data_IF_029125609897
#
_entry.id   IF_029125609897
#
_cell.length_a   1.000
_cell.length_b   1.000
_cell.length_c   1.000
_cell.angle_alpha   90.00
_cell.angle_beta   90.00
_cell.angle_gamma   90.00
#
_symmetry.space_group_name_H-M   'P 1'
#
loop_
_entity.id
_entity.type
_entity.pdbx_description
1 polymer ?
#
# COMPACT_ATOMS: atom_id res chain seq x y z
N UNK A 1 8.27 -36.77 36.59
CA UNK A 1 8.19 -36.42 35.15
C UNK A 1 6.38 -36.06 35.54
N UNK A 2 6.28 -35.14 35.74
CA UNK A 2 4.79 -34.00 35.38
C UNK A 2 4.86 -33.24 34.48
N UNK A 3 4.07 -33.71 33.30
CA UNK A 3 3.77 -32.59 32.18
C UNK A 3 2.48 -32.15 32.67
N UNK A 4 2.39 -30.55 32.75
CA UNK A 4 0.92 -30.02 32.97
C UNK A 4 0.42 -29.45 31.40
N UNK A 5 -0.39 -30.19 31.11
CA UNK A 5 -0.86 -29.56 29.82
C UNK A 5 -2.09 -28.76 30.05
N UNK A 6 -0.93 -27.15 29.94
CA UNK A 6 -1.99 -26.12 29.62
C UNK A 6 -2.81 -25.75 28.46
N UNK A 7 -3.99 -26.78 28.11
CA UNK A 7 -4.74 -26.25 26.93
C UNK A 7 -5.59 -24.87 27.10
N UNK A 8 -5.00 -23.94 26.98
CA UNK A 8 -5.71 -22.88 26.69
C UNK A 8 -5.57 -22.64 24.97
N UNK A 9 -6.77 -21.98 24.16
CA UNK A 9 -7.67 -21.26 23.68
C UNK A 9 -8.47 -21.80 22.80
N UNK A 10 -10.11 -21.28 23.78
CA UNK A 10 -10.96 -21.33 23.17
C UNK A 10 -10.61 -19.86 21.94
N UNK A 11 -10.88 -20.42 20.30
CA UNK A 11 -11.10 -19.40 19.88
C UNK A 11 -12.68 -20.05 18.99
N UNK A 12 -12.98 -19.53 19.69
CA UNK A 12 -14.54 -19.13 19.26
C UNK A 12 -14.34 -17.53 17.76
N UNK A 13 -15.20 -17.98 16.95
CA UNK A 13 -14.98 -16.88 15.89
C UNK A 13 -13.67 -16.87 14.76
N UNK A 14 -13.78 -17.18 13.57
CA UNK A 14 -14.74 -16.05 12.65
C UNK A 14 -15.62 -17.32 11.50
N UNK A 15 -16.57 -17.51 11.44
CA UNK A 15 -17.14 -17.80 10.31
C UNK A 15 -17.86 -16.43 10.23
N UNK A 16 -16.96 -15.91 9.16
CA UNK A 16 -17.08 -14.72 8.13
C UNK A 16 -15.99 -14.53 7.08
N UNK A 17 -15.51 -15.85 6.62
CA UNK A 17 -14.65 -15.89 5.68
C UNK A 17 -15.36 -15.67 4.21
N UNK A 18 -15.75 -14.74 3.98
CA UNK A 18 -16.71 -14.27 3.08
C UNK A 18 -16.43 -12.78 1.97
N UNK A 19 -15.18 -12.11 2.69
CA UNK A 19 -14.60 -11.15 2.19
C UNK A 19 -13.43 -10.71 2.16
N UNK A 20 -12.80 -12.21 2.26
CA UNK A 20 -11.42 -12.21 1.59
C UNK A 20 -10.72 -12.65 0.53
N UNK A 21 -11.84 -11.82 -1.05
CA UNK A 21 -11.63 -12.24 -1.92
C UNK A 21 -10.86 -10.70 -2.79
N UNK A 22 -10.76 -9.87 -1.65
CA UNK A 22 -9.95 -8.24 -1.63
C UNK A 22 -8.40 -8.99 -1.50
N UNK A 23 -8.00 -9.72 -0.51
CA UNK A 23 -6.91 -9.34 0.40
C UNK A 23 -5.70 -10.05 -1.00
N UNK A 24 -6.14 -11.27 -1.68
CA UNK A 24 -4.88 -11.33 -3.29
C UNK A 24 -4.82 -10.72 -3.94
N UNK A 25 -6.15 -10.07 -4.07
CA UNK A 25 -5.68 -8.80 -5.20
C UNK A 25 -4.68 -7.42 -4.67
N UNK A 26 -5.17 -7.17 -3.36
CA UNK A 26 -5.08 -5.86 -2.34
C UNK A 26 -3.12 -6.38 -2.50
N UNK A 27 -2.95 -7.91 -1.92
CA UNK A 27 -1.75 -8.64 -1.62
C UNK A 27 -1.18 -7.56 -3.19
N UNK A 28 -1.18 -8.43 -4.00
CA UNK A 28 -0.35 -8.05 -5.50
C UNK A 28 -0.06 -6.79 -6.02
N UNK A 29 -1.13 -6.16 -5.88
CA UNK A 29 -1.23 -4.70 -6.16
C UNK A 29 -0.07 -3.69 -5.10
N UNK A 30 -0.34 -4.48 -3.69
CA UNK A 30 0.35 -3.42 -2.54
C UNK A 30 2.10 -3.93 -2.82
N UNK A 31 2.23 -5.21 -3.41
CA UNK A 31 3.84 -5.95 -3.91
C UNK A 31 4.12 -4.68 -5.06
N UNK A 32 3.38 -4.76 -5.84
CA UNK A 32 3.81 -3.66 -7.17
C UNK A 32 4.02 -2.36 -6.53
N UNK A 33 2.78 -1.57 -5.85
CA UNK A 33 3.09 -0.40 -5.24
C UNK A 33 4.39 0.29 -4.61
N UNK A 34 5.09 -1.62 -3.94
CA UNK A 34 6.31 -1.31 -3.03
C UNK A 34 6.95 -1.50 -3.69
N UNK A 35 7.19 -2.21 -5.21
CA UNK A 35 8.27 -1.92 -6.20
C UNK A 35 8.42 -0.47 -6.63
N UNK A 36 7.40 0.09 -7.24
CA UNK A 36 7.00 0.97 -8.14
C UNK A 36 7.88 2.60 -7.12
N UNK A 37 7.75 2.45 -5.36
CA UNK A 37 7.92 3.64 -4.78
C UNK A 37 9.46 3.14 -4.85
N UNK A 38 10.00 1.77 -4.58
CA UNK A 38 11.29 1.40 -4.26
C UNK A 38 12.30 1.73 -5.31
N UNK A 39 11.56 1.10 -6.35
CA UNK A 39 12.84 1.57 -7.51
C UNK A 39 13.17 2.99 -8.06
N UNK A 40 11.95 3.56 -7.42
CA UNK A 40 12.44 5.28 -7.67
C UNK A 40 13.70 5.87 -6.44
N UNK A 41 13.21 5.42 -5.34
CA UNK A 41 13.92 5.78 -4.28
C UNK A 41 15.66 5.44 -4.01
N UNK A 42 15.89 4.77 -5.19
CA UNK A 42 17.17 4.32 -5.41
C UNK A 42 17.90 5.23 -6.62
N UNK A 43 17.10 5.88 -6.88
CA UNK A 43 17.26 6.84 -8.13
C UNK A 43 17.19 8.54 -7.51
N UNK A 44 17.28 8.82 -6.47
CA UNK A 44 17.37 10.10 -6.37
C UNK A 44 17.52 10.97 -6.53
N UNK A 45 18.95 10.74 -7.97
CA UNK A 45 19.09 12.21 -8.66
C UNK A 45 18.38 12.44 -9.80
N UNK A 46 17.66 11.20 -9.95
CA UNK A 46 16.51 11.63 -10.91
C UNK A 46 14.99 11.72 -11.12
N UNK A 47 14.59 11.78 -9.27
CA UNK A 47 13.45 10.94 -9.05
C UNK A 47 12.42 12.01 -9.43
N UNK A 48 11.42 12.15 -10.31
CA UNK A 48 10.22 12.96 -10.81
C UNK A 48 8.93 12.44 -10.15
N UNK A 49 8.44 12.88 -9.42
CA UNK A 49 6.93 12.78 -8.84
C UNK A 49 6.03 12.04 -10.02
N UNK A 50 6.13 12.66 -11.27
CA UNK A 50 4.94 12.74 -12.42
C UNK A 50 5.14 11.07 -13.15
N UNK A 51 6.44 10.83 -12.69
CA UNK A 51 6.84 9.57 -13.46
C UNK A 51 6.18 8.51 -12.62
N UNK A 52 6.53 9.03 -11.12
CA UNK A 52 5.79 7.64 -10.38
C UNK A 52 4.37 7.88 -10.44
N UNK A 53 3.43 9.04 -10.59
CA UNK A 53 2.20 8.92 -11.03
C UNK A 53 1.75 8.20 -12.14
N UNK A 54 2.79 8.34 -13.00
CA UNK A 54 2.61 7.48 -14.55
C UNK A 54 2.47 6.08 -14.10
N UNK A 55 3.90 5.51 -13.23
CA UNK A 55 3.58 4.22 -13.19
C UNK A 55 3.15 3.56 -11.92
N UNK A 56 2.46 4.30 -11.04
CA UNK A 56 0.92 3.92 -10.37
C UNK A 56 -0.37 3.57 -11.09
N UNK A 57 -0.53 4.66 -12.24
CA UNK A 57 -1.50 4.20 -12.62
C UNK A 57 -1.43 3.28 -14.01
N UNK A 58 -0.17 2.57 -14.55
CA UNK A 58 0.21 1.88 -15.74
C UNK A 58 0.17 0.81 -14.98
N UNK A 59 1.08 0.47 -13.68
CA UNK A 59 1.23 -0.88 -13.43
C UNK A 59 0.20 -1.10 -11.89
N UNK A 60 0.11 -0.24 -10.96
CA UNK A 60 -0.44 -0.89 -9.57
C UNK A 60 -1.86 -0.33 -9.88
N UNK A 61 -2.96 0.23 -10.86
CA UNK A 61 -3.98 0.73 -10.77
C UNK A 61 -5.27 -0.55 -11.48
N UNK A 62 -4.60 -1.01 -12.51
CA UNK A 62 -5.06 -2.31 -13.49
C UNK A 62 -5.12 -3.44 -12.43
N UNK A 63 -4.88 -3.46 -11.04
CA UNK A 63 -4.72 -4.92 -10.33
C UNK A 63 -5.14 -4.60 -8.81
N UNK A 64 -5.34 -3.16 -8.59
CA UNK A 64 -5.92 -2.78 -7.40
C UNK A 64 -7.45 -2.56 -7.89
N UNK A 65 -8.17 -2.92 -6.48
CA UNK A 65 -9.55 -2.65 -6.74
C UNK A 65 -10.32 -2.19 -5.22
N UNK A 66 -11.55 -1.50 -5.32
CA UNK A 66 -11.73 -1.11 -4.65
C UNK A 66 -11.24 0.29 -3.91
N UNK A 67 -11.19 0.25 -3.03
CA UNK A 67 -10.14 1.51 -2.14
C UNK A 67 -8.60 1.77 -1.96
N UNK A 68 -8.75 0.43 -2.54
CA UNK A 68 -7.50 -0.25 -3.20
C UNK A 68 -6.72 1.18 -4.74
N UNK A 69 -7.62 0.86 -5.19
CA UNK A 69 -7.31 1.81 -6.74
C UNK A 69 -7.36 3.19 -6.55
N UNK A 70 -8.64 3.02 -5.76
CA UNK A 70 -9.11 4.90 -5.24
C UNK A 70 -8.21 5.73 -4.68
N UNK A 71 -7.35 4.89 -3.53
CA UNK A 71 -6.08 5.49 -2.98
C UNK A 71 -4.87 5.86 -3.67
N UNK A 72 -4.73 5.01 -4.56
CA UNK A 72 -3.58 4.77 -5.48
C UNK A 72 -3.72 5.85 -6.91
N UNK A 73 -4.98 6.02 -7.44
CA UNK A 73 -5.00 6.82 -7.89
C UNK A 73 -5.35 8.65 -7.21
N UNK A 74 -5.42 8.75 -6.15
CA UNK A 74 -5.88 10.06 -4.81
C UNK A 74 -4.37 10.45 -5.23
N UNK A 75 -3.06 9.57 -5.14
CA UNK A 75 -1.50 9.35 -4.60
C UNK A 75 -1.09 9.54 -5.94
N UNK A 76 -1.67 9.20 -7.05
CA UNK A 76 -1.21 9.39 -8.55
C UNK A 76 -1.83 10.84 -8.96
N UNK A 77 -2.53 11.28 -8.15
CA UNK A 77 -2.94 12.72 -8.85
C UNK A 77 -2.59 13.49 -7.52
N UNK A 78 -2.07 13.68 -6.74
CA UNK A 78 -1.31 14.58 -6.05
C UNK A 78 0.28 14.89 -5.99
N UNK A 79 0.56 13.83 -7.21
CA UNK A 79 2.06 13.90 -7.26
C UNK A 79 2.21 14.44 -8.83
N UNK A 80 1.05 14.17 -9.58
CA UNK A 80 0.97 15.21 -11.09
C UNK A 80 0.88 16.69 -11.18
N UNK A 81 -0.23 17.00 -10.08
CA UNK A 81 -0.25 18.63 -9.80
C UNK A 81 0.78 19.45 -10.18
N UNK A 82 0.14 20.58 -10.80
CA UNK A 82 1.31 21.44 -11.31
C UNK A 82 2.29 21.56 -9.94
N UNK A 83 1.82 22.24 -8.82
CA UNK A 83 2.84 21.93 -7.87
C UNK A 83 1.78 20.60 -6.70
N UNK A 84 2.93 19.73 -6.59
CA UNK A 84 2.62 18.37 -5.35
C UNK A 84 2.00 19.05 -4.54
N UNK A 85 1.11 18.11 -4.39
CA UNK A 85 0.28 18.04 -3.11
C UNK A 85 0.37 17.27 -1.83
N UNK A 86 1.39 17.68 -1.68
CA UNK A 86 1.68 17.52 -0.16
C UNK A 86 0.92 16.59 1.05
N UNK A 87 0.03 17.42 1.32
CA UNK A 87 -1.14 16.96 2.04
C UNK A 87 -1.85 15.68 1.86
N UNK A 88 -2.28 15.69 0.44
CA UNK A 88 -2.96 14.85 -0.42
C UNK A 88 -1.88 13.87 -0.54
N UNK A 89 -1.09 13.73 -1.26
CA UNK A 89 -0.22 12.56 -1.45
C UNK A 89 0.00 12.06 0.41
N UNK A 90 0.08 12.75 1.25
CA UNK A 90 0.83 12.26 2.30
C UNK A 90 -0.23 11.17 3.49
N UNK A 91 -1.85 11.68 3.22
CA UNK A 91 -2.88 11.15 3.45
C UNK A 91 -2.43 9.78 2.50
N UNK A 92 -2.97 9.91 1.33
CA UNK A 92 -3.30 8.75 0.45
C UNK A 92 -2.03 7.41 0.80
N UNK A 93 -0.91 8.18 0.72
CA UNK A 93 -0.20 7.39 1.42
C UNK A 93 0.03 6.24 2.26
N UNK A 94 -0.57 7.23 3.74
CA UNK A 94 -0.82 6.59 4.97
C UNK A 94 -1.75 5.13 4.97
N UNK A 95 -3.06 5.42 3.72
CA UNK A 95 -4.10 4.61 3.89
C UNK A 95 -3.81 3.74 3.09
N UNK A 96 -3.06 4.19 2.46
CA UNK A 96 -2.36 3.02 1.79
C UNK A 96 -1.63 2.15 2.34
N UNK A 97 -0.74 2.22 3.46
CA UNK A 97 0.21 1.57 3.94
C UNK A 97 -0.99 1.03 4.98
N UNK A 98 -1.92 1.32 5.26
CA UNK A 98 -2.74 0.92 6.60
C UNK A 98 -3.35 -0.66 5.54
N UNK A 99 -3.63 -0.60 4.88
CA UNK A 99 -4.33 -1.57 3.81
C UNK A 99 -3.96 -2.68 3.17
N UNK A 100 -2.14 -2.43 2.76
CA UNK A 100 -1.14 -3.27 2.73
C UNK A 100 -1.06 -3.79 3.69
N UNK A 101 -0.47 -3.11 4.91
CA UNK A 101 -0.33 -3.66 6.21
C UNK A 101 -1.08 -4.82 6.17
N UNK A 102 -3.02 -4.61 6.07
CA UNK A 102 -3.63 -5.73 6.49
C UNK A 102 -3.60 -6.80 5.49
N UNK A 103 -2.86 -6.60 4.33
CA UNK A 103 -2.72 -7.56 3.43
C UNK A 103 -1.43 -8.22 3.61
N UNK A 104 -0.90 -8.02 4.13
CA UNK A 104 0.82 -8.50 4.77
C UNK A 104 1.63 -7.76 4.35
N UNK A 105 1.84 -7.14 3.24
CA UNK A 105 2.72 -6.06 2.50
C UNK A 105 3.21 -5.18 3.15
N UNK A 106 4.11 -5.52 4.11
CA UNK A 106 4.68 -4.18 5.18
C UNK A 106 5.70 -3.20 4.17
N UNK A 107 5.19 -2.50 3.82
CA UNK A 107 6.22 -0.96 2.92
C UNK A 107 6.33 0.24 3.98
N UNK A 108 7.36 0.69 4.15
CA UNK A 108 7.47 2.10 4.89
C UNK A 108 7.15 3.36 3.78
N UNK A 109 6.35 4.06 3.40
CA UNK A 109 5.97 4.83 2.98
C UNK A 109 6.36 6.19 3.39
N UNK A 110 7.52 6.02 4.18
CA UNK A 110 8.21 7.56 4.68
C UNK A 110 9.12 7.80 3.32
N UNK A 111 9.21 7.28 2.16
CA UNK A 111 9.69 7.42 0.59
C UNK A 111 8.77 8.39 0.25
N UNK A 112 7.45 8.36 0.35
CA UNK A 112 6.53 9.34 -0.17
C UNK A 112 6.99 11.02 0.45
N UNK A 113 7.53 10.70 1.60
CA UNK A 113 7.38 11.69 1.99
C UNK A 113 8.87 12.33 2.08
N UNK A 114 9.48 12.17 1.26
CA UNK A 114 11.01 12.30 0.37
C UNK A 114 10.32 12.79 -0.98
N UNK A 115 9.43 12.13 -1.60
CA UNK A 115 8.61 12.97 -3.16
C UNK A 115 8.20 14.09 -3.31
N UNK A 116 8.07 14.52 -1.86
CA UNK A 116 7.08 15.82 -1.63
C UNK A 116 7.85 17.16 -0.93
N UNK A 117 9.31 16.88 -0.50
CA UNK A 117 10.01 17.75 0.43
C UNK A 117 11.07 18.19 -0.37
#
# INVERSE_FOLDING_TARGET
MKLIALSLASVLLLTGCSSLLGDESDAAACEKLATVVSAENVSIETFLPTEVAAKLRAEVAPIAAGTLATRVDDLATALEGAEVDVAGAGAAASEIGVRCALSGVNFDFSVIGNLIN
#
